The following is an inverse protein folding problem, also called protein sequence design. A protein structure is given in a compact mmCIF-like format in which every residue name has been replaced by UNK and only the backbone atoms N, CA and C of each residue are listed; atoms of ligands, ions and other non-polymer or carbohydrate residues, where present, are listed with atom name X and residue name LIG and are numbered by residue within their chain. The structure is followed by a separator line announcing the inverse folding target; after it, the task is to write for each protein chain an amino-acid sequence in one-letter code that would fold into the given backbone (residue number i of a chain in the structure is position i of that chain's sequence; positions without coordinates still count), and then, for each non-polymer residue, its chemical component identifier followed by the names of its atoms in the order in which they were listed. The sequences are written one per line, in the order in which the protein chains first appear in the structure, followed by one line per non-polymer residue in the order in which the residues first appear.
data_IF_754504785134
#
_entry.id   IF_754504785134
#
_cell.length_a   1.000
_cell.length_b   1.000
_cell.length_c   1.000
_cell.angle_alpha   90.00
_cell.angle_beta   90.00
_cell.angle_gamma   90.00
#
_symmetry.space_group_name_H-M   'P 1'
#
loop_
_entity.id
_entity.type
_entity.pdbx_description
1 polymer ?
#
# COMPACT_ATOMS: atom_id res chain seq x y z
N UNK A 1 -16.49 -11.95 -13.76
CA UNK A 1 -17.44 -12.11 -13.21
C UNK A 1 -16.47 -12.47 -11.95
N UNK A 2 -15.27 -13.03 -11.64
CA UNK A 2 -14.02 -13.02 -10.94
C UNK A 2 -13.04 -11.57 -10.08
N UNK A 3 -13.45 -10.58 -11.42
CA UNK A 3 -12.96 -9.40 -10.94
C UNK A 3 -13.73 -8.58 -9.71
N UNK A 4 -14.95 -9.27 -10.12
CA UNK A 4 -16.34 -8.27 -9.09
C UNK A 4 -15.86 -8.73 -7.81
N UNK A 5 -16.02 -10.25 -8.10
CA UNK A 5 -15.77 -10.90 -6.92
C UNK A 5 -14.69 -10.46 -5.31
N UNK A 6 -13.36 -10.23 -6.46
CA UNK A 6 -12.20 -9.68 -5.61
C UNK A 6 -12.28 -7.72 -5.23
N UNK A 7 -13.06 -7.42 -6.09
CA UNK A 7 -13.41 -6.21 -5.91
C UNK A 7 -14.61 -5.94 -4.73
N UNK A 8 -14.77 -6.59 -4.56
CA UNK A 8 -16.29 -7.09 -2.74
C UNK A 8 -15.17 -7.64 -1.90
N UNK A 9 -14.29 -8.68 -1.70
CA UNK A 9 -13.73 -8.83 -1.14
C UNK A 9 -12.82 -7.89 -0.54
N UNK A 10 -12.05 -7.00 -1.77
CA UNK A 10 -11.15 -5.78 -1.12
C UNK A 10 -11.75 -4.60 -0.36
N UNK A 11 -13.11 -4.23 -1.18
CA UNK A 11 -14.24 -3.46 -0.10
C UNK A 11 -14.66 -4.13 1.06
N UNK A 12 -15.02 -5.56 1.56
CA UNK A 12 -14.56 -6.16 2.47
C UNK A 12 -13.93 -5.56 3.73
N UNK A 13 -13.04 -5.81 2.83
CA UNK A 13 -11.70 -6.28 3.94
C UNK A 13 -11.26 -4.15 4.49
N UNK A 14 -11.48 -3.37 3.30
CA UNK A 14 -11.04 -2.27 3.32
C UNK A 14 -12.06 -1.25 4.11
N UNK A 15 -13.14 -1.96 4.40
CA UNK A 15 -14.41 -1.28 5.01
C UNK A 15 -15.14 -1.99 6.14
N UNK A 16 -14.62 -1.88 7.17
CA UNK A 16 -15.44 -2.91 8.46
C UNK A 16 -16.42 -2.15 8.81
N UNK A 17 -17.25 -0.61 8.51
CA UNK A 17 -18.27 -0.36 8.36
C UNK A 17 -19.35 -0.78 7.43
N UNK A 18 -19.05 -0.99 6.26
CA UNK A 18 -19.93 -1.39 5.35
C UNK A 18 -20.62 -3.00 5.97
N UNK A 19 -19.46 -4.16 6.07
CA UNK A 19 -20.12 -5.52 6.60
C UNK A 19 -21.11 -5.42 7.43
N UNK A 20 -20.85 -4.30 8.63
CA UNK A 20 -22.03 -4.09 10.27
C UNK A 20 -23.30 -3.83 9.94
N UNK A 21 -22.97 -3.30 8.84
CA UNK A 21 -24.19 -2.38 8.35
C UNK A 21 -25.24 -3.55 7.68
N UNK A 22 -24.78 -3.74 6.53
CA UNK A 22 -25.44 -4.84 5.60
C UNK A 22 -26.18 -6.02 6.85
N UNK A 23 -24.72 -6.55 7.20
CA UNK A 23 -25.51 -7.65 8.65
C UNK A 23 -26.40 -7.57 9.42
N UNK A 24 -26.31 -6.39 9.71
CA UNK A 24 -27.45 -5.61 10.92
C UNK A 24 -28.83 -5.63 10.23
N UNK A 25 -28.59 -4.70 8.76
CA UNK A 25 -30.33 -4.60 8.44
C UNK A 25 -30.52 -5.64 7.69
N UNK A 26 -29.51 -6.76 7.28
CA UNK A 26 -30.53 -8.56 7.25
C UNK A 26 -31.30 -9.07 8.00
N UNK A 27 -30.49 -9.16 9.49
CA UNK A 27 -30.98 -10.06 10.34
C UNK A 27 -31.98 -9.14 11.01
N UNK A 28 -32.11 -8.23 11.14
CA UNK A 28 -32.94 -7.28 11.67
C UNK A 28 -33.91 -7.21 10.66
N UNK A 29 -34.38 -7.19 9.61
CA UNK A 29 -35.59 -7.27 9.31
C UNK A 29 -36.15 -9.19 9.01
N UNK A 30 -35.14 -9.93 9.05
CA UNK A 30 -35.68 -11.21 8.96
C UNK A 30 -36.10 -11.80 10.26
N UNK A 31 -35.82 -10.96 11.23
CA UNK A 31 -36.43 -11.14 13.03
C UNK A 31 -37.78 -10.35 12.89
N UNK A 32 -38.02 -9.06 12.18
CA UNK A 32 -38.91 -8.29 12.34
C UNK A 32 -40.11 -9.37 11.62
N UNK A 33 -39.70 -9.10 10.17
CA UNK A 33 -40.63 -10.34 9.55
C UNK A 33 -41.01 -11.66 10.40
N UNK A 34 -40.46 -12.06 10.92
CA UNK A 34 -40.72 -13.65 11.57
C UNK A 34 -41.45 -13.33 13.25
N UNK A 35 -40.87 -12.41 13.58
CA UNK A 35 -42.02 -11.72 14.93
C UNK A 35 -43.62 -11.53 14.44
N UNK A 36 -43.43 -10.54 13.19
CA UNK A 36 -44.56 -10.07 12.47
C UNK A 36 -45.04 -11.49 12.06
N UNK A 37 -44.73 -12.32 11.38
CA UNK A 37 -45.64 -13.67 11.09
C UNK A 37 -46.47 -14.19 11.92
N UNK A 38 -45.30 -14.50 13.36
CA UNK A 38 -45.89 -15.58 14.35
C UNK A 38 -46.87 -14.06 15.03
N UNK A 39 -46.68 -13.48 15.28
CA UNK A 39 -47.68 -12.13 15.70
C UNK A 39 -49.10 -12.07 14.98
N UNK A 40 -49.20 -12.33 13.58
CA UNK A 40 -50.41 -12.82 12.72
C UNK A 40 -50.97 -14.08 12.75
N UNK A 41 -49.90 -14.98 12.86
CA UNK A 41 -50.44 -16.24 13.57
C UNK A 41 -50.99 -16.58 14.64
N UNK A 42 -50.52 -15.89 15.57
CA UNK A 42 -51.27 -15.77 16.84
C UNK A 42 -52.35 -15.11 17.03
N UNK A 43 -52.85 -13.54 15.91
CA UNK A 43 -53.72 -13.22 16.28
C UNK A 43 -54.85 -13.71 15.54
N UNK A 44 -54.81 -14.57 14.23
CA UNK A 44 -55.45 -15.31 13.62
C UNK A 44 -55.87 -16.05 14.36
N UNK A 45 -55.49 -16.85 15.26
CA UNK A 45 -55.66 -18.15 16.18
C UNK A 45 -56.65 -17.38 16.96
N UNK A 46 -56.36 -16.54 17.71
CA UNK A 46 -56.48 -15.85 18.45
C UNK A 46 -57.75 -15.32 18.40
N UNK A 47 -58.27 -14.76 17.35
CA UNK A 47 -59.31 -14.54 16.74
C UNK A 47 -60.59 -15.23 16.77
N UNK A 48 -60.37 -16.50 16.90
CA UNK A 48 -61.32 -17.55 16.77
C UNK A 48 -61.98 -18.27 18.57
N UNK A 49 -61.17 -17.69 19.33
CA UNK A 49 -61.68 -18.01 20.80
C UNK A 49 -62.34 -16.57 21.58
N UNK A 50 -63.68 -17.60 22.61
CA UNK A 50 -64.09 -16.46 23.25
C UNK A 50 -63.61 -15.42 23.50
N UNK A 51 -63.96 -13.98 23.85
CA UNK A 51 -62.97 -13.07 24.36
C UNK A 51 -62.72 -13.25 25.86
N UNK A 52 -62.87 -14.46 26.45
CA UNK A 52 -62.49 -14.11 28.23
C UNK A 52 -61.33 -15.13 27.88
N UNK A 53 -61.00 -16.08 27.15
CA UNK A 53 -60.23 -16.82 27.48
C UNK A 53 -58.71 -16.18 26.94
N UNK A 54 -58.93 -15.31 26.46
CA UNK A 54 -57.94 -14.39 26.12
C UNK A 54 -56.83 -14.32 27.25
N UNK A 55 -57.29 -13.46 28.23
CA UNK A 55 -56.87 -12.72 29.36
C UNK A 55 -56.23 -14.18 30.11
N UNK A 56 -56.28 -15.17 30.41
CA UNK A 56 -56.18 -16.45 31.16
C UNK A 56 -55.11 -17.21 30.57
N UNK A 57 -54.96 -17.12 29.06
CA UNK A 57 -54.13 -18.11 28.84
C UNK A 57 -52.92 -17.48 28.21
N UNK A 58 -52.18 -16.86 28.57
CA UNK A 58 -50.86 -15.57 28.32
C UNK A 58 -50.10 -16.01 29.96
N UNK A 59 -49.62 -17.10 30.01
CA UNK A 59 -48.20 -17.49 31.23
C UNK A 59 -47.42 -16.11 31.48
N UNK A 60 -48.06 -15.32 32.25
CA UNK A 60 -46.46 -14.39 32.31
C UNK A 60 -45.07 -15.05 32.50
N UNK A 61 -45.15 -16.01 32.99
CA UNK A 61 -43.97 -16.97 33.32
C UNK A 61 -42.96 -17.09 32.12
N UNK A 62 -44.12 -17.82 30.95
CA UNK A 62 -43.33 -17.72 29.84
C UNK A 62 -43.37 -16.66 28.61
N UNK A 63 -43.79 -15.66 29.24
CA UNK A 63 -43.31 -14.95 28.57
C UNK A 63 -42.11 -13.93 29.12
N UNK A 64 -41.85 -14.07 30.42
CA UNK A 64 -40.65 -13.60 31.24
C UNK A 64 -39.44 -14.66 31.08
N UNK A 65 -39.55 -15.56 30.91
CA UNK A 65 -38.45 -16.43 30.34
C UNK A 65 -38.02 -16.52 28.75
N UNK A 66 -39.07 -16.13 27.82
CA UNK A 66 -38.30 -15.96 26.47
C UNK A 66 -37.90 -14.54 26.62
N UNK A 67 -38.16 -13.56 26.87
CA UNK A 67 -37.80 -12.30 27.29
C UNK A 67 -36.45 -12.39 27.75
N UNK A 68 -36.20 -13.22 29.06
CA UNK A 68 -34.98 -13.29 29.31
C UNK A 68 -33.85 -14.47 28.27
N UNK A 69 -34.44 -15.52 27.74
CA UNK A 69 -33.94 -16.15 26.82
C UNK A 69 -33.47 -15.41 25.60
N UNK A 70 -34.18 -14.39 24.89
CA UNK A 70 -33.54 -13.46 23.68
C UNK A 70 -32.41 -12.21 24.51
N UNK A 71 -32.44 -12.09 25.74
CA UNK A 71 -32.07 -11.09 26.45
C UNK A 71 -30.51 -11.84 26.49
N UNK A 72 -30.26 -13.26 26.97
CA UNK A 72 -29.24 -13.58 26.99
C UNK A 72 -28.47 -13.98 25.18
N UNK A 73 -29.29 -14.41 24.69
CA UNK A 73 -28.91 -14.64 23.46
C UNK A 73 -28.35 -13.26 22.39
N UNK A 74 -29.06 -11.74 22.71
CA UNK A 74 -28.49 -10.74 22.29
C UNK A 74 -26.73 -10.26 22.95
N UNK A 75 -27.09 -10.96 24.54
CA UNK A 75 -25.90 -10.41 24.94
C UNK A 75 -24.44 -11.30 24.77
N UNK A 76 -24.64 -12.68 24.05
CA UNK A 76 -23.82 -13.59 23.68
C UNK A 76 -23.20 -12.94 22.17
N UNK A 77 -24.33 -12.27 21.14
CA UNK A 77 -24.27 -11.85 20.11
C UNK A 77 -23.20 -10.43 20.55
N UNK A 78 -23.44 -10.13 21.55
CA UNK A 78 -22.72 -8.74 21.99
C UNK A 78 -21.33 -8.96 21.81
N UNK A 79 -21.23 -10.25 22.77
CA UNK A 79 -20.33 -10.40 22.65
C UNK A 79 -18.85 -11.14 22.05
N UNK A 80 -19.53 -11.22 20.89
CA UNK A 80 -19.01 -11.94 20.12
C UNK A 80 -18.57 -11.26 19.11
N UNK A 81 -19.29 -9.82 18.91
CA UNK A 81 -18.99 -9.48 17.79
C UNK A 81 -17.71 -8.23 18.55
N UNK A 82 -17.80 -7.93 19.69
CA UNK A 82 -16.86 -7.32 20.67
C UNK A 82 -15.75 -7.49 20.95
N UNK A 83 -15.82 -9.11 21.08
CA UNK A 83 -14.61 -9.63 21.18
C UNK A 83 -13.96 -9.91 19.92
N UNK A 84 -14.32 -10.06 18.79
CA UNK A 84 -13.98 -9.97 17.28
C UNK A 84 -13.50 -8.83 17.04
N UNK A 85 -14.28 -7.38 17.27
CA UNK A 85 -13.63 -6.32 17.48
C UNK A 85 -12.41 -6.15 18.08
N UNK A 86 -12.11 -6.39 18.98
CA UNK A 86 -11.11 -6.39 20.00
C UNK A 86 -10.02 -7.46 19.59
N UNK A 87 -9.72 -8.30 18.86
CA UNK A 87 -9.09 -8.77 18.56
C UNK A 87 -8.39 -8.63 16.92
N UNK A 88 -9.79 -8.48 16.54
CA UNK A 88 -9.42 -8.78 14.76
C UNK A 88 -9.14 -6.88 13.89
N UNK A 89 -10.03 -5.85 14.87
CA UNK A 89 -9.19 -4.81 14.42
C UNK A 89 -7.80 -4.29 14.40
N UNK A 90 -7.44 -4.36 15.98
CA UNK A 90 -6.06 -4.33 16.13
C UNK A 90 -5.03 -5.35 15.16
N UNK A 91 -5.43 -6.33 14.83
CA UNK A 91 -4.76 -7.33 13.93
C UNK A 91 -4.47 -6.90 12.49
N UNK A 92 -5.96 -6.33 12.38
CA UNK A 92 -6.02 -5.82 11.12
C UNK A 92 -5.19 -4.21 10.81
N UNK A 93 -5.03 -3.49 11.34
CA UNK A 93 -4.54 -2.12 11.50
C UNK A 93 -2.78 -2.61 11.25
N UNK A 94 -2.41 -4.11 12.01
CA UNK A 94 -0.71 -3.89 12.24
C UNK A 94 -0.82 -4.85 10.93
N UNK A 95 -1.49 -5.65 10.45
CA UNK A 95 -1.44 -5.97 8.99
C UNK A 95 -1.35 -5.02 8.05
N UNK A 96 -1.83 -3.90 7.75
CA UNK A 96 -2.25 -2.71 6.95
C UNK A 96 -0.74 -1.97 7.41
N UNK A 97 -0.29 -1.93 7.86
CA UNK A 97 0.82 -1.13 8.29
C UNK A 97 2.21 -1.75 8.02
N UNK A 98 2.13 -2.97 8.56
CA UNK A 98 3.39 -3.81 7.96
C UNK A 98 3.28 -3.47 5.96
N UNK A 99 1.90 -4.32 5.96
CA UNK A 99 1.68 -3.99 4.36
C UNK A 99 2.55 -3.06 3.55
N UNK A 100 1.97 -2.00 4.40
CA UNK A 100 2.81 -0.66 4.03
C UNK A 100 4.19 -0.31 3.49
N UNK A 101 4.69 -1.07 4.93
CA UNK A 101 6.33 -0.68 4.94
C UNK A 101 6.70 -1.38 4.10
N UNK A 102 6.33 -3.29 3.54
CA UNK A 102 6.96 -3.92 2.51
C UNK A 102 6.51 -3.12 0.92
N UNK A 103 5.27 -2.93 1.28
CA UNK A 103 5.24 -1.87 -0.30
C UNK A 103 5.97 -0.88 -0.50
N UNK A 104 6.19 0.36 0.14
CA UNK A 104 7.40 1.09 0.18
C UNK A 104 9.07 1.06 0.05
N UNK A 105 9.15 -0.77 0.74
CA UNK A 105 10.25 -1.16 0.37
C UNK A 105 10.42 -1.46 -1.15
N UNK A 106 9.43 -2.29 -1.58
CA UNK A 106 9.48 -2.66 -2.89
C UNK A 106 9.33 -1.08 -4.09
N UNK A 107 8.56 -0.42 -3.58
CA UNK A 107 8.83 0.96 -4.47
C UNK A 107 10.04 1.75 -4.08
N UNK A 108 11.14 1.39 -3.12
CA UNK A 108 12.10 2.02 -3.00
C UNK A 108 13.58 1.21 -3.69
N UNK A 109 12.96 -0.06 -4.00
CA UNK A 109 14.09 -0.94 -4.91
C UNK A 109 13.85 -0.40 -6.32
N UNK A 110 12.51 -0.26 -7.14
CA UNK A 110 12.21 0.51 -7.94
C UNK A 110 13.20 1.88 -8.44
N UNK A 111 13.96 2.74 -7.36
CA UNK A 111 14.57 3.36 -7.88
C UNK A 111 15.93 3.08 -8.36
N UNK A 112 16.39 2.13 -8.57
CA UNK A 112 17.50 1.37 -9.11
C UNK A 112 17.48 1.11 -10.37
N UNK A 113 15.90 1.46 -10.83
CA UNK A 113 15.86 0.99 -12.59
C UNK A 113 15.72 2.29 -12.67
N UNK A 114 15.75 3.11 -12.62
CA UNK A 114 15.44 4.63 -13.02
C UNK A 114 13.86 4.48 -12.76
N UNK A 115 13.39 4.00 -12.20
CA UNK A 115 11.62 4.58 -12.04
C UNK A 115 11.44 5.15 -10.63
N UNK A 116 10.56 6.13 -10.99
CA UNK A 116 9.96 7.01 -9.52
C UNK A 116 9.78 6.18 -8.40
N UNK A 117 10.34 5.50 -7.85
CA UNK A 117 10.54 5.26 -6.58
C UNK A 117 10.06 5.64 -5.25
N UNK A 118 10.60 6.53 -5.01
CA UNK A 118 10.46 7.63 -4.53
C UNK A 118 8.87 8.06 -4.47
N UNK A 119 8.47 8.28 -5.34
CA UNK A 119 7.15 9.00 -5.36
C UNK A 119 6.12 7.93 -5.63
N UNK A 120 6.67 6.73 -5.59
CA UNK A 120 5.28 5.60 -5.61
C UNK A 120 5.54 5.14 -3.92
N UNK A 121 6.65 5.34 -3.45
CA UNK A 121 6.64 5.31 -1.37
C UNK A 121 5.49 6.22 -0.92
N UNK A 122 6.05 7.71 -1.96
CA UNK A 122 5.34 8.61 -1.07
C UNK A 122 3.42 8.32 -1.48
N UNK A 123 3.46 8.20 -2.69
CA UNK A 123 1.73 8.05 -2.88
C UNK A 123 1.33 6.66 -2.03
N UNK A 124 2.13 5.48 -1.94
CA UNK A 124 1.64 5.00 -1.19
C UNK A 124 1.23 5.38 0.89
N UNK A 125 2.23 5.97 1.14
CA UNK A 125 2.03 6.60 2.11
C UNK A 125 0.49 7.21 2.51
N UNK A 126 0.44 8.17 1.04
CA UNK A 126 -1.25 9.55 1.21
C UNK A 126 -2.36 8.31 1.44
N UNK A 127 -2.24 7.32 0.22
CA UNK A 127 -3.35 6.12 0.25
C UNK A 127 -3.39 5.45 1.62
N UNK A 128 -2.16 5.37 2.24
CA UNK A 128 -2.67 4.78 3.78
C UNK A 128 -3.33 5.65 5.28
N UNK A 129 -2.92 7.53 4.90
CA UNK A 129 -3.02 8.29 5.70
C UNK A 129 -4.73 8.67 5.36
N UNK A 130 -5.05 8.23 3.70
CA UNK A 130 -6.62 8.21 3.99
C UNK A 130 -7.46 7.35 4.33
N UNK A 131 -6.79 6.02 4.05
CA UNK A 131 -7.28 5.11 4.51
C UNK A 131 -7.65 4.26 5.60
N UNK A 132 -6.61 4.47 6.05
CA UNK A 132 -5.75 3.83 7.36
C UNK A 132 -6.99 4.73 8.68
N UNK A 133 -6.45 4.16 9.87
CA UNK A 133 -6.76 4.65 10.97
C UNK A 133 -6.55 5.85 11.24
N UNK A 134 -7.62 6.80 11.76
CA UNK A 134 -7.94 8.29 12.22
C UNK A 134 -6.95 8.84 13.36
N UNK A 135 -6.81 7.51 14.64
CA UNK A 135 -6.13 7.77 15.82
C UNK A 135 -5.82 6.37 15.83
N UNK A 136 -4.49 6.68 16.92
CA UNK A 136 -4.40 5.64 17.82
C UNK A 136 -2.47 5.61 17.54
N UNK A 137 -1.77 4.63 17.49
CA UNK A 137 -0.39 4.06 17.07
C UNK A 137 0.21 4.29 15.47
N UNK A 138 -0.98 3.74 14.89
CA UNK A 138 -0.40 3.21 13.40
C UNK A 138 -0.80 4.20 12.39
N UNK A 139 -1.57 5.60 13.01
CA UNK A 139 -1.65 6.66 12.05
C UNK A 139 -0.76 7.48 11.58
N UNK A 140 -0.80 7.43 10.32
CA UNK A 140 0.29 8.45 9.60
C UNK A 140 0.05 9.82 9.29
N UNK A 141 0.83 10.42 10.27
CA UNK A 141 0.21 12.13 10.24
C UNK A 141 0.83 12.84 8.92
N UNK A 142 0.54 13.54 8.93
CA UNK A 142 0.48 14.71 8.01
C UNK A 142 1.83 15.28 7.73
N UNK A 143 2.73 15.10 9.03
CA UNK A 143 3.78 15.90 9.36
C UNK A 143 5.02 14.85 8.63
N UNK A 144 4.87 13.53 9.10
CA UNK A 144 5.42 12.48 8.21
C UNK A 144 5.54 12.27 6.79
N UNK A 145 4.12 12.65 6.20
CA UNK A 145 4.08 12.78 4.87
C UNK A 145 4.44 13.79 4.34
N UNK A 146 4.68 14.83 4.76
CA UNK A 146 5.43 16.32 4.20
C UNK A 146 6.80 16.06 4.06
N UNK A 147 7.81 15.42 5.48
CA UNK A 147 8.49 15.20 5.24
C UNK A 147 9.15 14.13 4.57
N UNK A 148 8.59 13.14 4.18
CA UNK A 148 8.47 12.14 2.83
C UNK A 148 8.55 12.82 1.65
N UNK A 149 7.98 13.74 1.82
CA UNK A 149 7.53 14.50 0.24
C UNK A 149 8.34 15.19 -0.08
N UNK A 150 9.28 15.94 0.90
CA UNK A 150 10.31 17.20 0.51
C UNK A 150 11.67 16.17 0.49
N UNK A 151 12.38 14.72 1.16
CA UNK A 151 13.09 14.11 1.10
C UNK A 151 12.63 13.11 -0.37
N UNK A 152 11.91 12.87 -1.34
CA UNK A 152 11.95 12.36 -2.36
C UNK A 152 11.91 13.51 -3.60
N UNK A 153 11.52 15.18 -3.09
CA UNK A 153 12.19 15.58 -4.22
C UNK A 153 13.58 16.26 -3.80
N UNK A 154 14.15 16.01 -2.75
CA UNK A 154 15.58 16.20 -2.50
C UNK A 154 16.47 14.89 -3.44
N UNK A 155 15.65 14.07 -3.50
CA UNK A 155 16.45 12.35 -4.17
C UNK A 155 16.14 12.97 -6.06
N UNK A 156 15.29 13.22 -6.35
CA UNK A 156 14.96 13.27 -7.42
C UNK A 156 15.77 14.52 -7.96
N UNK A 157 16.20 15.64 -7.20
CA UNK A 157 16.67 16.94 -7.48
C UNK A 157 18.45 16.33 -7.53
N UNK A 158 18.65 15.75 -6.56
CA UNK A 158 20.44 15.20 -6.68
C UNK A 158 20.44 13.76 -7.68
N UNK A 159 19.24 13.02 -7.92
CA UNK A 159 19.68 12.34 -9.47
C UNK A 159 19.63 13.48 -10.71
N UNK A 160 18.59 14.19 -10.50
CA UNK A 160 19.13 15.19 -11.77
C UNK A 160 20.00 15.84 -12.19
N UNK A 161 20.58 16.81 -11.21
CA UNK A 161 21.50 17.61 -11.11
C UNK A 161 22.75 16.47 -11.37
N UNK A 162 22.81 15.28 -10.60
CA UNK A 162 23.86 14.57 -10.57
C UNK A 162 24.10 13.95 -12.47
N UNK A 163 22.96 13.50 -13.27
CA UNK A 163 22.86 12.80 -14.52
C UNK A 163 23.42 14.32 -15.36
N UNK A 164 22.55 15.53 -14.81
CA UNK A 164 22.67 16.63 -16.25
C UNK A 164 24.24 17.21 -16.38
N UNK A 165 25.28 17.05 -15.31
CA UNK A 165 26.36 18.19 -14.69
C UNK A 165 27.30 16.48 -15.00
N UNK A 166 26.75 15.35 -14.66
CA UNK A 166 27.97 14.01 -15.46
C UNK A 166 28.26 14.15 -16.11
N UNK A 167 27.39 14.00 -17.05
CA UNK A 167 27.52 14.11 -19.00
C UNK A 167 27.99 15.23 -19.69
N UNK A 168 27.44 16.19 -19.14
CA UNK A 168 27.26 17.95 -20.09
C UNK A 168 28.78 18.45 -19.37
N UNK A 169 29.29 18.50 -18.66
CA UNK A 169 30.84 19.14 -17.76
C UNK A 169 31.66 18.27 -18.99
N UNK A 170 31.26 16.82 -19.28
CA UNK A 170 32.22 16.50 -20.09
C UNK A 170 32.47 16.32 -21.86
N UNK A 171 31.24 17.37 -22.18
CA UNK A 171 30.80 17.47 -23.09
C UNK A 171 30.33 16.76 -24.23
N UNK A 172 29.26 16.06 -23.75
CA UNK A 172 28.22 14.84 -24.15
C UNK A 172 27.57 15.53 -24.61
N UNK A 173 26.93 14.90 -26.21
CA UNK A 173 26.13 15.40 -27.48
C UNK A 173 24.64 14.91 -26.46
N UNK A 174 23.85 15.90 -27.30
CA UNK A 174 22.41 15.21 -26.84
C UNK A 174 21.97 13.85 -26.89
N UNK A 175 22.43 13.28 -28.04
CA UNK A 175 22.61 11.87 -28.50
C UNK A 175 23.02 11.17 -27.68
N UNK A 176 24.35 11.38 -27.32
CA UNK A 176 25.33 10.57 -26.25
C UNK A 176 24.53 10.71 -25.07
N UNK A 177 23.90 11.36 -24.28
CA UNK A 177 23.12 11.39 -23.01
C UNK A 177 21.96 10.63 -23.36
N UNK A 178 20.89 10.48 -24.38
CA UNK A 178 20.36 9.77 -24.48
C UNK A 178 20.37 8.44 -24.42
N UNK A 179 21.65 7.73 -25.17
CA UNK A 179 21.94 7.03 -25.26
C UNK A 179 22.90 6.13 -23.67
N UNK A 180 23.40 7.50 -23.17
CA UNK A 180 24.15 6.92 -21.85
C UNK A 180 22.37 6.35 -20.25
N UNK A 181 21.56 7.49 -21.21
CA UNK A 181 19.67 6.87 -20.23
C UNK A 181 19.58 5.38 -20.55
N UNK A 182 19.50 5.11 -22.09
CA UNK A 182 18.48 3.82 -22.35
C UNK A 182 19.78 3.21 -22.02
N UNK A 183 21.27 3.23 -22.11
CA UNK A 183 22.07 2.30 -21.46
C UNK A 183 22.25 1.62 -20.22
N UNK A 184 21.98 2.79 -19.21
CA UNK A 184 21.68 2.33 -17.77
C UNK A 184 20.92 2.05 -17.41
N UNK A 185 19.55 1.98 -17.95
CA UNK A 185 18.38 1.28 -17.62
C UNK A 185 18.81 0.03 -17.52
N UNK A 186 19.13 -0.66 -19.54
CA UNK A 186 19.59 -1.49 -19.74
C UNK A 186 20.66 -2.42 -18.87
N UNK A 187 21.38 -1.69 -18.49
CA UNK A 187 22.07 -2.11 -17.65
C UNK A 187 21.95 -2.45 -16.34
N UNK A 188 20.78 -1.81 -15.87
CA UNK A 188 20.70 -1.94 -14.39
C UNK A 188 19.42 -3.34 -14.09
N UNK A 189 19.11 -3.33 -15.57
CA UNK A 189 18.04 -4.68 -15.26
C UNK A 189 18.97 -5.79 -15.74
N UNK A 190 20.05 -5.85 -16.27
CA UNK A 190 20.56 -6.91 -16.49
C UNK A 190 21.45 -6.88 -15.13
N UNK A 191 22.36 -5.93 -14.29
CA UNK A 191 23.01 -5.77 -12.95
C UNK A 191 21.72 -7.36 -11.82
N UNK A 192 20.33 -5.85 -11.85
CA UNK A 192 19.67 -6.63 -11.06
C UNK A 192 19.39 -8.43 -10.93
N UNK A 193 19.40 -8.92 -12.32
CA UNK A 193 19.11 -10.21 -12.16
C UNK A 193 20.47 -10.97 -12.43
N UNK A 194 21.81 -10.36 -12.75
CA UNK A 194 23.01 -10.81 -12.52
C UNK A 194 23.39 -11.01 -10.81
N UNK A 195 22.98 -9.75 -9.98
CA UNK A 195 22.91 -9.96 -8.55
C UNK A 195 22.49 -10.60 -7.87
N UNK A 196 21.13 -11.53 -8.32
CA UNK A 196 20.60 -12.23 -7.90
C UNK A 196 21.16 -13.70 -6.86
N UNK A 197 21.94 -14.18 -7.36
CA UNK A 197 22.72 -15.29 -6.21
C UNK A 197 23.31 -14.50 -4.67
N UNK A 198 23.41 -13.74 -4.48
CA UNK A 198 23.64 -12.55 -2.94
C UNK A 198 22.26 -12.09 -2.92
N UNK A 199 21.16 -12.61 -2.08
CA UNK A 199 20.00 -11.57 -1.78
C UNK A 199 20.29 -10.57 -1.30
N UNK A 200 19.16 -9.87 -1.83
CA UNK A 200 19.42 -8.22 -1.10
C UNK A 200 20.07 -7.24 -1.92
N UNK A 201 21.31 -7.78 -1.23
CA UNK A 201 22.51 -6.72 -1.47
C UNK A 201 23.18 -6.88 -2.67
N UNK A 202 23.29 -8.10 -3.28
CA UNK A 202 23.67 -8.16 -4.49
C UNK A 202 22.88 -7.50 -6.17
N UNK A 203 21.65 -7.82 -5.82
CA UNK A 203 20.52 -6.77 -7.34
C UNK A 203 21.23 -5.18 -6.81
N UNK A 204 21.14 -4.89 -5.75
CA UNK A 204 21.30 -3.29 -5.71
C UNK A 204 22.76 -2.87 -5.80
N UNK A 205 23.59 -4.11 -5.53
CA UNK A 205 25.31 -3.41 -6.10
C UNK A 205 25.43 -3.68 -7.03
N UNK A 206 25.21 -4.54 -7.63
CA UNK A 206 25.00 -4.78 -9.11
C UNK A 206 24.15 -4.12 -10.33
N UNK A 207 23.02 -3.56 -9.65
CA UNK A 207 22.24 -2.69 -10.54
C UNK A 207 23.33 -1.48 -10.35
N UNK A 208 23.16 -1.33 -9.56
CA UNK A 208 24.17 0.48 -9.88
C UNK A 208 25.09 0.04 -10.46
N UNK A 209 26.15 -0.96 -9.92
CA UNK A 209 27.50 -0.86 -11.13
C UNK A 209 27.13 -1.42 -12.37
N UNK A 210 26.08 -2.07 -12.94
CA UNK A 210 26.17 -2.09 -14.23
C UNK A 210 25.00 -1.20 -14.69
N UNK A 211 24.15 -0.56 -14.44
CA UNK A 211 23.68 0.92 -14.64
C UNK A 211 24.62 2.15 -15.30
N UNK A 212 25.53 1.91 -14.12
CA UNK A 212 26.72 2.94 -14.42
C UNK A 212 27.40 2.77 -15.87
N UNK A 213 28.01 1.16 -16.26
CA UNK A 213 28.74 0.80 -17.09
C UNK A 213 27.79 0.66 -18.46
N UNK A 214 26.60 0.70 -17.99
CA UNK A 214 25.57 0.79 -19.55
C UNK A 214 25.76 2.11 -19.87
N UNK A 215 25.12 3.19 -19.13
CA UNK A 215 25.53 4.47 -19.30
C UNK A 215 26.74 4.99 -20.30
N UNK A 216 27.96 4.46 -19.90
CA UNK A 216 29.27 4.69 -20.23
C UNK A 216 29.26 3.62 -21.74
N UNK A 217 28.74 2.51 -21.91
CA UNK A 217 28.60 2.10 -22.80
C UNK A 217 28.01 3.25 -23.86
N UNK A 218 26.33 3.11 -23.92
CA UNK A 218 25.63 4.14 -24.35
C UNK A 218 25.89 5.47 -24.68
N UNK A 219 26.81 6.21 -23.86
CA UNK A 219 27.86 7.57 -24.44
C UNK A 219 28.40 7.14 -25.41
N UNK A 220 29.66 6.34 -25.20
CA UNK A 220 30.74 6.25 -25.86
C UNK A 220 30.24 5.62 -27.01
N UNK A 221 29.34 4.69 -27.31
CA UNK A 221 28.77 4.13 -28.85
C UNK A 221 27.97 5.60 -29.38
N UNK A 222 27.50 6.16 -28.68
CA UNK A 222 27.01 7.51 -29.42
C UNK A 222 27.96 8.76 -30.15
N UNK A 223 29.10 8.99 -29.22
CA UNK A 223 29.96 10.12 -29.27
C UNK A 223 31.02 9.00 -30.54
N UNK A 224 31.14 8.20 -30.22
CA UNK A 224 32.29 7.65 -31.40
C UNK A 224 31.37 7.15 -32.77
N UNK A 225 30.12 7.20 -32.72
CA UNK A 225 29.68 6.84 -34.21
C UNK A 225 29.61 8.40 -34.36
N UNK A 226 29.67 9.50 -33.64
CA UNK A 226 29.60 10.92 -34.24
C UNK A 226 30.60 11.03 -34.61
N UNK A 227 31.73 10.19 -34.72
CA UNK A 227 33.15 10.71 -34.94
C UNK A 227 34.12 11.14 -34.34
N UNK A 228 33.57 11.37 -32.72
CA UNK A 228 34.98 11.79 -31.83
C UNK A 228 36.14 10.37 -31.43
N UNK A 229 37.18 11.06 -31.22
CA UNK A 229 37.92 10.41 -30.81
C UNK A 229 37.69 9.40 -29.62
N UNK A 230 38.26 8.12 -29.78
CA UNK A 230 38.32 7.20 -28.75
C UNK A 230 38.92 7.92 -27.10
N UNK A 231 39.56 8.34 -27.01
CA UNK A 231 39.67 9.65 -26.00
C UNK A 231 39.17 10.17 -25.22
N UNK A 232 38.19 11.14 -26.27
CA UNK A 232 36.87 11.89 -25.68
C UNK A 232 35.55 11.38 -25.67
N UNK A 233 35.01 10.04 -25.82
CA UNK A 233 34.22 9.29 -26.32
C UNK A 233 34.50 8.42 -24.68
N UNK A 234 35.38 8.24 -24.77
CA UNK A 234 35.83 7.27 -23.11
C UNK A 234 35.83 8.58 -22.24
N UNK A 235 36.27 9.68 -21.89
CA UNK A 235 35.81 10.76 -20.92
C UNK A 235 34.87 10.95 -20.96
N UNK A 236 33.96 10.95 -21.86
CA UNK A 236 32.06 11.06 -21.91
C UNK A 236 31.33 10.32 -21.27
N UNK A 237 32.12 9.01 -21.49
CA UNK A 237 31.49 7.41 -20.98
C UNK A 237 32.00 7.60 -19.37
N UNK A 238 32.96 7.74 -18.99
CA UNK A 238 33.32 7.92 -17.25
C UNK A 238 32.50 9.05 -16.66
N UNK A 239 32.27 9.93 -17.20
CA UNK A 239 31.39 11.34 -16.58
C UNK A 239 30.16 10.79 -16.52
N UNK A 240 29.73 9.65 -17.71
CA UNK A 240 28.55 9.35 -17.63
C UNK A 240 28.08 8.05 -16.50
N UNK A 241 29.28 7.71 -16.39
CA UNK A 241 29.04 6.46 -15.25
C UNK A 241 28.93 7.28 -14.11
N UNK A 242 29.75 8.12 -13.39
CA UNK A 242 29.93 8.69 -12.65
C UNK A 242 28.65 9.58 -12.30
N UNK A 243 28.16 9.99 -13.23
CA UNK A 243 26.97 10.79 -13.11
C UNK A 243 25.41 10.35 -12.42
N UNK A 244 25.62 9.19 -13.23
CA UNK A 244 24.29 7.81 -12.88
C UNK A 244 24.48 7.23 -11.67
N UNK A 245 25.73 6.51 -11.86
CA UNK A 245 26.11 6.49 -10.49
C UNK A 245 25.73 6.74 -8.92
N UNK A 246 26.41 8.42 -8.79
CA UNK A 246 26.35 9.21 -7.39
C UNK A 246 24.77 9.50 -7.68
N UNK A 247 24.16 9.82 -8.78
CA UNK A 247 22.70 10.12 -8.93
C UNK A 247 21.54 9.22 -8.41
N UNK A 248 22.27 8.01 -8.73
CA UNK A 248 21.22 6.84 -8.08
C UNK A 248 21.10 6.37 -6.78
N UNK A 249 22.47 6.84 -5.76
CA UNK A 249 23.30 6.33 -4.93
C UNK A 249 22.65 7.54 -4.18
N UNK A 250 22.52 8.65 -4.42
CA UNK A 250 21.98 10.30 -3.89
C UNK A 250 20.37 9.49 -3.61
N UNK A 251 19.49 9.13 -4.62
CA UNK A 251 18.08 9.04 -5.20
C UNK A 251 17.82 7.54 -4.00
N UNK A 252 18.63 6.82 -3.74
CA UNK A 252 18.44 5.85 -2.84
C UNK A 252 18.28 5.82 -1.40
N UNK A 253 19.56 7.00 -0.80
CA UNK A 253 19.55 7.40 0.26
C UNK A 253 18.53 8.54 0.70
N UNK A 254 17.96 9.24 -0.37
CA UNK A 254 17.06 9.78 -0.22
C UNK A 254 16.15 9.02 -0.07
N UNK A 255 15.60 7.74 -0.48
CA UNK A 255 14.56 6.96 -0.59
C UNK A 255 14.56 5.89 0.76
N UNK A 256 15.68 5.90 1.05
CA UNK A 256 16.08 5.12 2.24
C UNK A 256 15.16 5.91 3.87
N UNK A 257 15.33 7.21 3.52
CA UNK A 257 15.13 8.26 4.48
C UNK A 257 13.47 8.87 4.58
N UNK A 258 12.74 8.47 3.16
CA UNK A 258 11.65 8.02 3.02
C UNK A 258 11.06 7.03 4.11
N UNK A 259 11.50 5.92 3.42
CA UNK A 259 11.34 4.85 4.34
C UNK A 259 11.48 4.81 5.90
N UNK A 260 11.95 5.21 6.40
CA UNK A 260 12.47 5.45 7.65
C UNK A 260 11.49 6.06 8.39
N UNK A 261 11.67 7.79 7.51
CA UNK A 261 10.28 8.50 7.73
C UNK A 261 8.48 7.59 8.21
N UNK A 262 8.44 6.27 6.69
CA UNK A 262 7.50 6.04 6.82
C UNK A 262 6.87 4.43 8.18
N UNK A 263 8.12 4.06 8.26
CA UNK A 263 8.18 3.10 9.79
C UNK A 263 8.48 3.76 10.86
N UNK A 264 9.10 4.70 11.34
CA UNK A 264 8.39 5.26 12.11
C UNK A 264 7.38 6.34 12.46
N UNK A 265 6.55 6.88 11.03
CA UNK A 265 5.48 7.69 11.27
C UNK A 265 4.30 6.14 11.38
N UNK A 266 4.64 5.35 11.17
CA UNK A 266 3.53 4.11 11.51
C UNK A 266 3.35 3.84 12.71
N UNK A 267 4.79 4.04 13.24
CA UNK A 267 4.73 2.79 14.48
C UNK A 267 4.58 3.70 15.94
N UNK A 268 5.27 4.80 15.66
CA UNK A 268 5.23 6.23 16.45
C UNK A 268 4.49 7.30 16.49
#
# INVERSE_FOLDING_TARGET
MIELQIAWLLLAVLSPTAFGXVAETDAXSLAENRVVAVVDAXTMEXASLPAGXWLAQADPVATEEAGGFWARVSDGLXWTRDXVRXVMMPIGVVALGIGLILACTLAWLLNLVALPGNWLAIALMALYAWLGPETGRWQLGXVSLAIAFVLGLVGELVEFLAGAMGASRAGASRRATMMAIVGSIIGAIVGGIVGLPIPVVGPVLAAILFGGLGATAGAMFAEWNDGKNWRDSWRIGQAAFWGRTTGTVGKMVAGLLVLVVCVFGVLF
#
